data_IF_354713756544
#
_entry.id   IF_354713756544
#
_cell.length_a   1.000
_cell.length_b   1.000
_cell.length_c   1.000
_cell.angle_alpha   90.00
_cell.angle_beta   90.00
_cell.angle_gamma   90.00
#
_symmetry.space_group_name_H-M   'P 1'
#
loop_
_entity.id
_entity.type
_entity.pdbx_description
1 polymer ?
#
# COMPACT_ATOMS: atom_id res chain seq x y z
N UNK A 1 72.17 14.70 -27.26
CA UNK A 1 70.95 14.75 -28.14
C UNK A 1 69.87 13.53 -26.94
N UNK A 2 69.37 13.83 -27.10
CA UNK A 2 67.63 12.73 -26.49
C UNK A 2 67.93 11.94 -24.82
N UNK A 3 66.74 12.40 -24.70
CA UNK A 3 66.21 12.67 -24.20
C UNK A 3 64.81 12.27 -23.07
N UNK A 4 64.47 13.17 -21.85
CA UNK A 4 63.98 12.87 -20.30
C UNK A 4 62.46 12.06 -21.25
N UNK A 5 62.26 10.88 -19.97
CA UNK A 5 61.05 10.83 -20.02
C UNK A 5 60.97 10.29 -18.34
N UNK A 6 60.84 10.41 -17.85
CA UNK A 6 59.83 10.44 -16.69
C UNK A 6 58.38 9.65 -16.95
N UNK A 7 58.36 8.53 -16.94
CA UNK A 7 56.91 7.92 -16.73
C UNK A 7 56.17 7.79 -15.58
N UNK A 8 56.20 8.75 -14.91
CA UNK A 8 54.94 9.06 -13.46
C UNK A 8 53.60 8.03 -14.42
N UNK A 9 54.23 6.78 -13.41
CA UNK A 9 52.99 5.95 -13.89
C UNK A 9 51.26 6.35 -12.70
N UNK A 10 50.87 7.00 -12.86
CA UNK A 10 49.40 7.86 -12.59
C UNK A 10 48.86 6.49 -12.19
N UNK A 11 48.77 6.14 -10.96
CA UNK A 11 47.83 5.21 -10.07
C UNK A 11 46.61 6.34 -10.15
N UNK A 12 45.82 6.37 -11.74
CA UNK A 12 44.58 6.87 -11.74
C UNK A 12 43.99 5.34 -10.84
N UNK A 13 44.07 5.86 -9.63
CA UNK A 13 42.63 5.40 -8.86
C UNK A 13 41.73 5.58 -9.27
N UNK A 14 40.65 5.22 -10.84
CA UNK A 14 39.47 5.19 -10.91
C UNK A 14 37.83 4.99 -9.86
N UNK A 15 38.00 5.91 -9.06
CA UNK A 15 37.31 6.73 -8.51
C UNK A 15 35.97 6.42 -9.10
N UNK A 16 35.21 5.42 -9.48
CA UNK A 16 34.37 5.26 -10.38
C UNK A 16 33.33 6.34 -9.60
N UNK A 17 33.06 7.45 -10.22
CA UNK A 17 32.02 8.75 -9.66
C UNK A 17 31.19 8.69 -10.63
N UNK A 18 30.32 7.97 -10.04
CA UNK A 18 28.85 7.61 -10.88
C UNK A 18 28.14 8.83 -10.56
N UNK A 19 28.16 9.71 -10.57
CA UNK A 19 27.40 10.90 -10.54
C UNK A 19 26.07 10.86 -11.47
N UNK A 20 25.29 10.58 -10.81
CA UNK A 20 23.48 10.35 -11.40
C UNK A 20 23.27 11.95 -11.08
N UNK A 21 23.45 12.64 -12.79
CA UNK A 21 22.34 13.74 -13.10
C UNK A 21 21.50 13.43 -12.71
N UNK A 22 21.22 14.71 -12.31
CA UNK A 22 19.40 15.12 -12.17
C UNK A 22 18.90 15.73 -12.97
N UNK A 23 18.17 14.51 -13.92
CA UNK A 23 16.70 15.24 -14.93
C UNK A 23 15.49 15.25 -14.42
N UNK A 24 14.89 15.82 -13.97
CA UNK A 24 13.79 15.96 -13.91
C UNK A 24 12.65 14.97 -14.40
N UNK A 25 11.63 14.38 -13.91
CA UNK A 25 10.30 14.22 -14.59
C UNK A 25 10.14 12.85 -15.48
N UNK A 26 9.91 11.98 -14.71
CA UNK A 26 9.42 10.60 -15.62
C UNK A 26 8.92 9.08 -14.83
N UNK A 27 7.96 9.24 -14.49
CA UNK A 27 7.69 8.00 -13.78
C UNK A 27 7.81 6.47 -14.58
N UNK A 28 9.07 6.02 -14.39
CA UNK A 28 9.75 5.04 -14.55
C UNK A 28 10.11 3.91 -13.54
N UNK A 29 10.33 2.54 -13.13
CA UNK A 29 10.66 2.23 -11.89
C UNK A 29 12.49 2.68 -11.64
N UNK A 30 12.10 3.42 -10.94
CA UNK A 30 13.36 3.68 -10.24
C UNK A 30 14.56 2.49 -10.12
N UNK A 31 15.62 2.10 -10.94
CA UNK A 31 16.09 1.29 -10.80
C UNK A 31 17.23 1.83 -10.70
N UNK A 32 17.62 2.66 -9.41
CA UNK A 32 19.16 3.58 -8.90
C UNK A 32 18.96 2.33 -7.82
N UNK A 33 19.76 0.90 -8.28
CA UNK A 33 20.32 0.26 -7.50
C UNK A 33 21.70 0.60 -7.03
N UNK A 34 21.54 1.26 -5.81
CA UNK A 34 22.44 1.56 -5.07
C UNK A 34 22.58 3.05 -4.81
N UNK A 35 22.35 4.07 -4.75
CA UNK A 35 22.39 5.61 -4.42
C UNK A 35 20.66 6.16 -4.68
N UNK A 36 20.45 6.59 -3.12
CA UNK A 36 19.38 7.75 -3.21
C UNK A 36 20.17 9.07 -2.67
N UNK A 37 19.54 9.56 -2.98
CA UNK A 37 20.32 11.37 -2.57
C UNK A 37 19.02 12.06 -1.87
N UNK A 38 17.74 11.57 -1.74
CA UNK A 38 16.68 11.98 -0.87
C UNK A 38 15.31 11.10 -0.72
N UNK A 39 14.81 10.93 0.39
CA UNK A 39 13.82 9.58 1.10
C UNK A 39 12.31 9.53 -0.44
N UNK A 40 12.38 10.70 -1.38
CA UNK A 40 11.47 10.25 -2.37
C UNK A 40 12.30 9.64 -3.53
N UNK A 41 13.75 9.62 -3.56
CA UNK A 41 14.24 8.13 -4.31
C UNK A 41 13.87 7.16 -3.96
N UNK A 42 13.71 6.70 -2.76
CA UNK A 42 13.05 5.15 -2.49
C UNK A 42 11.76 4.97 -2.56
N UNK A 43 11.63 3.55 -2.68
CA UNK A 43 10.26 3.20 -2.38
C UNK A 43 9.18 3.29 -0.76
N UNK A 44 8.03 3.43 -1.19
CA UNK A 44 7.12 4.09 -0.43
C UNK A 44 7.59 3.35 1.39
N UNK A 45 7.95 4.26 2.46
CA UNK A 45 8.06 4.08 3.56
C UNK A 45 9.64 3.53 3.78
N UNK A 46 10.69 3.65 2.84
CA UNK A 46 11.92 3.83 2.93
C UNK A 46 12.48 5.27 3.00
N UNK A 47 13.40 5.02 3.62
CA UNK A 47 14.33 6.35 3.93
C UNK A 47 15.88 6.45 3.39
N UNK A 48 16.06 7.57 3.19
CA UNK A 48 17.67 7.94 2.24
C UNK A 48 18.92 8.03 3.24
N UNK A 49 19.08 6.69 3.56
CA UNK A 49 20.84 7.46 4.06
C UNK A 49 21.55 8.08 3.08
N UNK A 50 21.69 9.20 3.53
CA UNK A 50 22.60 10.33 2.42
C UNK A 50 24.06 9.65 2.78
N UNK A 51 24.39 9.09 3.65
CA UNK A 51 25.83 9.13 3.87
C UNK A 51 26.42 7.86 3.15
N UNK A 52 25.76 6.32 2.31
CA UNK A 52 25.72 5.29 2.12
C UNK A 52 25.36 5.67 0.62
N UNK A 53 24.37 6.03 0.44
CA UNK A 53 23.14 6.29 -0.46
C UNK A 53 22.37 5.12 -0.49
N UNK A 54 21.79 4.40 0.44
CA UNK A 54 21.27 3.33 0.61
C UNK A 54 19.59 4.10 1.22
N UNK A 55 18.64 2.89 0.94
CA UNK A 55 17.32 3.57 1.22
C UNK A 55 17.33 2.39 2.30
N UNK A 56 17.32 2.83 3.54
CA UNK A 56 16.76 1.88 4.61
C UNK A 56 15.48 2.12 5.10
N UNK A 57 15.11 1.31 6.17
CA UNK A 57 13.69 0.99 6.69
C UNK A 57 13.37 3.07 7.76
N UNK A 58 14.47 3.19 8.40
CA UNK A 58 14.60 4.35 9.45
C UNK A 58 16.07 4.51 9.64
N UNK A 59 15.92 5.91 9.28
CA UNK A 59 16.94 7.19 10.36
C UNK A 59 17.02 7.50 11.62
N UNK A 60 15.15 7.82 12.43
CA UNK A 60 15.07 7.96 13.38
C UNK A 60 14.05 7.24 13.86
N UNK A 61 14.19 7.15 15.16
CA UNK A 61 12.61 6.36 15.98
C UNK A 61 11.68 6.89 15.33
N UNK A 62 11.20 8.20 15.34
CA UNK A 62 9.78 8.65 14.35
C UNK A 62 9.23 7.78 13.08
N UNK A 63 10.78 7.42 12.26
CA UNK A 63 10.37 6.57 11.10
C UNK A 63 9.75 5.19 11.37
N UNK A 64 9.91 4.95 12.55
CA UNK A 64 9.36 3.44 12.72
C UNK A 64 8.26 4.03 14.09
N UNK A 65 7.63 2.45 14.50
CA UNK A 65 6.41 2.45 15.28
C UNK A 65 7.14 2.29 16.63
N UNK A 66 8.76 1.20 16.96
CA UNK A 66 9.52 1.10 18.19
C UNK A 66 10.39 2.00 18.06
N UNK A 67 10.95 2.81 17.05
CA UNK A 67 12.62 3.27 17.06
C UNK A 67 12.94 2.72 15.47
N UNK A 68 14.04 3.25 15.39
CA UNK A 68 14.99 2.73 15.11
C UNK A 68 16.57 2.26 15.62
N UNK A 69 16.84 0.97 14.94
CA UNK A 69 18.60 0.61 15.27
C UNK A 69 19.08 1.43 14.26
N UNK A 70 19.97 2.28 14.97
CA UNK A 70 20.62 3.16 14.28
C UNK A 70 22.17 2.40 13.84
N UNK A 71 22.38 1.03 14.11
CA UNK A 71 23.08 0.47 13.81
C UNK A 71 23.15 -0.35 12.48
N UNK A 72 21.79 -0.74 12.10
CA UNK A 72 21.58 -2.19 11.55
C UNK A 72 20.38 -0.95 10.07
N UNK A 73 20.46 0.12 10.25
CA UNK A 73 19.00 1.26 9.77
C UNK A 73 17.91 0.50 9.43
N UNK A 74 17.36 -0.54 10.59
CA UNK A 74 16.34 -1.50 10.43
C UNK A 74 14.72 -1.03 11.77
N UNK A 75 14.06 -1.08 11.60
CA UNK A 75 12.89 -1.08 12.61
C UNK A 75 13.12 -1.96 13.55
N UNK A 76 12.97 -1.77 15.05
CA UNK A 76 13.24 -2.44 16.05
C UNK A 76 11.74 -3.75 15.68
N UNK A 77 11.98 -4.20 16.39
CA UNK A 77 10.71 -5.29 16.51
C UNK A 77 10.43 -5.13 18.18
N UNK A 78 9.13 -5.35 18.51
CA UNK A 78 8.71 -5.91 19.43
C UNK A 78 8.86 -7.05 20.58
N UNK A 79 9.01 -6.87 21.86
CA UNK A 79 9.24 -8.00 22.40
C UNK A 79 8.29 -8.11 23.36
N UNK A 80 7.38 -7.31 23.78
CA UNK A 80 6.50 -7.18 24.90
C UNK A 80 5.03 -6.05 24.39
N UNK A 81 4.36 -6.01 24.82
CA UNK A 81 3.14 -5.08 24.78
C UNK A 81 3.59 -3.70 24.52
N UNK A 82 4.37 -3.77 26.32
CA UNK A 82 4.39 -2.19 26.89
C UNK A 82 5.61 -1.06 25.32
N UNK A 83 5.78 -2.18 24.61
CA UNK A 83 6.93 -1.30 24.09
C UNK A 83 5.90 -1.14 22.87
N UNK A 84 4.60 -1.32 22.27
CA UNK A 84 3.90 -0.99 21.31
C UNK A 84 2.69 0.09 21.24
N UNK A 85 2.83 0.73 22.75
CA UNK A 85 2.28 1.89 22.62
C UNK A 85 2.97 3.87 22.12
N UNK A 86 2.48 3.79 21.22
CA UNK A 86 3.31 5.31 20.58
C UNK A 86 1.50 6.11 20.84
N UNK A 87 1.81 7.13 21.92
CA UNK A 87 1.10 8.39 21.89
C UNK A 87 0.33 9.35 20.76
N UNK A 88 1.17 9.32 19.83
CA UNK A 88 1.26 9.83 18.95
C UNK A 88 0.58 9.47 17.80
N UNK A 89 0.11 8.07 17.35
CA UNK A 89 -0.63 7.15 16.49
C UNK A 89 -1.82 6.74 17.29
N UNK A 90 -3.05 6.95 16.87
CA UNK A 90 -4.45 6.46 17.43
C UNK A 90 -4.76 5.38 17.15
N UNK A 91 -3.86 4.41 16.57
CA UNK A 91 -3.70 3.49 15.49
C UNK A 91 -3.12 2.19 16.33
N UNK A 92 -2.61 1.97 17.40
CA UNK A 92 -1.50 1.22 18.29
C UNK A 92 -1.92 0.82 19.49
N UNK A 93 -2.66 -0.56 20.10
CA UNK A 93 -3.02 -0.80 20.69
C UNK A 93 -2.61 -1.68 21.66
N UNK A 94 -1.00 -0.99 21.80
CA UNK A 94 -0.21 -1.22 22.79
C UNK A 94 0.32 -3.14 22.53
N UNK A 95 -0.17 -3.86 21.44
CA UNK A 95 -0.14 -5.06 21.31
C UNK A 95 1.11 -5.61 20.64
N UNK A 96 1.80 -6.63 20.99
CA UNK A 96 2.96 -7.44 19.46
C UNK A 96 2.44 -8.69 19.40
N UNK A 97 2.65 -8.95 18.32
CA UNK A 97 2.27 -10.26 17.75
C UNK A 97 3.84 -11.44 17.72
N UNK A 98 3.24 -12.55 17.56
CA UNK A 98 4.43 -13.59 17.88
C UNK A 98 5.58 -13.19 16.58
N UNK A 99 5.63 -12.45 16.07
CA UNK A 99 6.44 -11.72 14.84
C UNK A 99 6.95 -10.95 15.17
N UNK A 100 6.61 -10.36 16.39
CA UNK A 100 7.77 -8.98 16.85
C UNK A 100 7.33 -7.66 16.37
N UNK A 101 5.89 -7.50 15.56
CA UNK A 101 5.17 -6.39 14.81
C UNK A 101 4.13 -6.22 16.02
N UNK A 102 4.45 -4.82 16.08
CA UNK A 102 3.03 -3.86 16.87
C UNK A 102 1.82 -3.99 15.95
N UNK A 103 0.88 -4.41 16.42
CA UNK A 103 -0.90 -4.60 16.00
C UNK A 103 -1.47 -3.27 15.78
N UNK A 104 -2.06 -2.77 14.98
CA UNK A 104 -2.59 -1.13 15.00
C UNK A 104 -3.86 -1.36 15.19
N UNK A 105 -4.49 -2.13 15.73
CA UNK A 105 -5.80 -3.21 16.44
C UNK A 105 -5.99 -4.30 16.93
N UNK A 106 -6.85 -4.24 18.23
CA UNK A 106 -6.95 -5.10 18.80
C UNK A 106 -8.31 -5.55 18.70
N UNK A 107 -8.99 -4.51 18.71
CA UNK A 107 -10.51 -4.37 18.66
C UNK A 107 -10.79 -3.43 17.50
N UNK A 108 -12.16 -3.51 16.70
CA UNK A 108 -12.52 -2.66 16.05
C UNK A 108 -12.80 -1.34 16.15
N UNK A 109 -13.03 -0.96 17.23
CA UNK A 109 -12.85 0.34 18.10
C UNK A 109 -11.42 1.00 17.63
N UNK A 110 -10.37 0.61 18.24
CA UNK A 110 -9.18 0.65 17.46
C UNK A 110 -9.27 1.22 16.23
N UNK A 111 -9.94 0.74 15.43
CA UNK A 111 -9.93 1.50 14.24
C UNK A 111 -11.03 2.46 13.56
N UNK A 112 -11.74 3.22 14.64
CA UNK A 112 -12.38 4.41 14.64
C UNK A 112 -11.69 5.75 14.48
N UNK A 113 -10.99 6.25 14.10
CA UNK A 113 -10.21 7.64 13.66
C UNK A 113 -11.15 8.50 12.61
N UNK A 114 -11.42 9.74 12.89
CA UNK A 114 -11.66 10.57 11.83
C UNK A 114 -11.11 10.41 10.67
N UNK A 115 -12.11 10.18 9.40
CA UNK A 115 -11.76 9.71 8.06
C UNK A 115 -11.46 8.82 7.47
N UNK A 116 -11.26 7.33 8.78
CA UNK A 116 -10.77 5.88 8.23
C UNK A 116 -12.39 5.26 7.41
N UNK A 117 -11.77 4.53 6.36
CA UNK A 117 -12.98 3.74 5.91
C UNK A 117 -12.84 2.42 6.26
N UNK A 118 -11.35 1.79 6.91
CA UNK A 118 -11.01 0.85 8.09
C UNK A 118 -11.68 1.23 9.14
N UNK A 119 -12.73 0.39 9.32
CA UNK A 119 -13.54 -0.08 10.50
C UNK A 119 -13.40 -0.94 11.57
N UNK A 120 -12.73 -2.20 10.69
CA UNK A 120 -12.42 -3.53 11.26
C UNK A 120 -11.14 -3.73 11.19
N UNK A 121 -11.02 -4.60 12.49
CA UNK A 121 -9.82 -5.28 13.01
C UNK A 121 -9.44 -6.68 12.47
N UNK A 122 -9.11 -6.46 11.63
CA UNK A 122 -8.58 -7.59 10.93
C UNK A 122 -7.79 -8.75 11.77
N UNK A 123 -7.55 -10.15 11.26
CA UNK A 123 -7.19 -11.32 12.08
C UNK A 123 -5.43 -10.65 12.09
N UNK A 124 -5.41 -10.17 11.54
CA UNK A 124 -3.76 -9.89 11.26
C UNK A 124 -3.47 -8.85 12.10
N UNK A 125 -4.55 -8.54 12.90
CA UNK A 125 -4.21 -6.83 14.24
C UNK A 125 -3.74 -5.50 13.00
N UNK A 126 -4.34 -5.62 11.83
CA UNK A 126 -4.36 -4.34 11.08
C UNK A 126 -6.00 -3.84 10.55
N UNK A 127 -5.94 -2.70 11.05
CA UNK A 127 -7.41 -2.11 10.10
C UNK A 127 -8.01 -2.48 8.68
N UNK A 128 -8.83 -3.27 8.84
CA UNK A 128 -9.12 -3.17 7.39
C UNK A 128 -11.18 -2.89 7.00
N UNK A 129 -11.19 -2.46 5.89
CA UNK A 129 -12.87 -2.88 5.12
C UNK A 129 -13.58 -3.81 5.97
N UNK A 130 -13.18 -5.21 5.43
CA UNK A 130 -14.39 -6.34 6.25
C UNK A 130 -13.15 -7.08 6.30
N UNK A 131 -13.62 -7.83 7.39
CA UNK A 131 -13.00 -9.18 7.72
C UNK A 131 -14.24 -10.82 7.12
N UNK A 132 -15.31 -10.53 6.42
CA UNK A 132 -16.42 -11.12 6.42
C UNK A 132 -17.49 -10.60 5.65
N UNK A 133 -18.07 -11.24 4.41
CA UNK A 133 -19.32 -10.88 3.80
C UNK A 133 -20.26 -9.74 4.15
N UNK A 134 -20.62 -10.08 5.52
CA UNK A 134 -21.41 -9.08 6.32
C UNK A 134 -21.14 -7.89 6.66
N UNK A 135 -19.50 -7.70 6.50
CA UNK A 135 -19.48 -6.59 6.89
C UNK A 135 -19.52 -5.45 5.77
N UNK A 136 -19.68 -5.87 4.30
CA UNK A 136 -19.77 -4.95 3.17
C UNK A 136 -20.79 -4.56 3.54
N UNK A 137 -21.51 -3.27 3.47
CA UNK A 137 -22.89 -2.13 3.32
C UNK A 137 -23.23 -1.99 1.66
N UNK A 138 -23.76 -3.38 1.40
CA UNK A 138 -24.29 -3.35 0.14
C UNK A 138 -25.01 -4.51 -0.20
N UNK A 139 -25.47 -4.65 -1.18
CA UNK A 139 -26.41 -6.17 -1.90
C UNK A 139 -25.26 -6.41 -2.58
N UNK A 140 -24.90 -7.52 -2.84
CA UNK A 140 -23.73 -8.36 -3.84
C UNK A 140 -22.39 -8.28 -3.51
N UNK A 141 -22.14 -7.35 -2.53
CA UNK A 141 -20.53 -7.03 -2.03
C UNK A 141 -20.19 -8.31 -1.12
N UNK A 142 -19.32 -8.71 -1.14
CA UNK A 142 -18.10 -9.60 -0.44
C UNK A 142 -16.44 -9.03 -0.20
N UNK A 143 -16.29 -9.75 1.15
CA UNK A 143 -14.89 -9.50 1.14
C UNK A 143 -13.93 -10.21 0.71
N UNK A 144 -13.15 -9.61 -0.38
CA UNK A 144 -12.13 -10.15 -0.93
C UNK A 144 -10.80 -9.30 -0.76
N UNK A 145 -9.78 -10.17 -0.14
CA UNK A 145 -8.63 -9.41 0.77
C UNK A 145 -9.00 -8.34 1.34
N UNK A 146 -9.73 -8.54 2.58
CA UNK A 146 -10.05 -7.37 3.17
C UNK A 146 -10.39 -6.09 2.62
N UNK A 147 -11.14 -6.21 1.46
CA UNK A 147 -11.89 -4.99 0.64
C UNK A 147 -13.32 -5.53 0.56
N UNK A 148 -14.25 -4.63 0.57
CA UNK A 148 -15.34 -5.13 0.09
C UNK A 148 -15.14 -4.57 -2.05
N UNK A 149 -15.48 -6.00 -2.10
CA UNK A 149 -15.42 -5.69 -3.81
C UNK A 149 -16.66 -6.14 -3.78
N UNK A 150 -17.60 -5.72 -5.10
CA UNK A 150 -18.81 -6.16 -5.88
C UNK A 150 -18.50 -6.94 -6.62
N UNK A 151 -19.16 -8.19 -6.03
CA UNK A 151 -19.14 -9.78 -7.05
C UNK A 151 -20.34 -9.49 -7.62
N UNK A 152 -20.98 -8.81 -8.41
CA UNK A 152 -22.36 -8.34 -8.46
C UNK A 152 -23.20 -9.95 -9.41
N UNK A 153 -22.19 -10.79 -10.04
CA UNK A 153 -22.84 -11.87 -10.73
C UNK A 153 -23.63 -13.00 -9.81
N UNK A 154 -23.62 -13.06 -8.35
CA UNK A 154 -24.06 -13.93 -7.50
C UNK A 154 -25.82 -13.71 -7.20
N UNK A 155 -26.94 -13.92 -7.65
CA UNK A 155 -28.09 -13.58 -7.09
C UNK A 155 -28.97 -15.03 -7.29
N UNK A 156 -30.11 -14.87 -6.15
CA UNK A 156 -31.14 -16.48 -6.19
C UNK A 156 -32.24 -15.91 -6.11
N UNK A 157 -32.34 -14.40 -6.23
CA UNK A 157 -33.86 -13.48 -6.90
C UNK A 157 -33.79 -12.47 -7.34
N UNK A 158 -34.56 -11.90 -8.11
CA UNK A 158 -34.39 -10.43 -9.07
C UNK A 158 -34.33 -9.75 -8.03
N UNK A 159 -34.07 -9.59 -7.00
CA UNK A 159 -34.19 -8.87 -5.81
C UNK A 159 -33.08 -8.14 -5.12
N UNK A 160 -31.81 -9.16 -5.63
CA UNK A 160 -30.78 -9.31 -5.33
C UNK A 160 -29.78 -7.96 -6.17
N UNK A 161 -30.75 -8.03 -7.79
CA UNK A 161 -29.91 -7.64 -8.54
C UNK A 161 -30.48 -6.23 -9.10
N UNK A 162 -29.16 -5.12 -9.31
CA UNK A 162 -29.55 -3.73 -9.33
C UNK A 162 -30.96 -3.28 -10.64
N UNK A 163 -31.31 -2.44 -10.17
CA UNK A 163 -32.61 -1.65 -11.14
C UNK A 163 -32.22 -2.54 -13.02
N UNK A 164 -33.14 -2.97 -13.72
CA UNK A 164 -33.26 -3.52 -14.77
C UNK A 164 -32.08 -4.39 -15.23
N UNK A 165 -31.53 -5.36 -14.45
CA UNK A 165 -31.03 -6.95 -14.14
C UNK A 165 -31.80 -7.97 -13.52
N UNK A 166 -32.03 -9.53 -14.13
CA UNK A 166 -32.73 -10.14 -13.80
C UNK A 166 -31.82 -11.53 -13.26
N UNK A 167 -32.26 -12.49 -12.24
CA UNK A 167 -31.45 -13.44 -12.01
C UNK A 167 -31.81 -14.51 -12.55
N UNK A 168 -31.18 -14.62 -13.39
CA UNK A 168 -30.43 -16.28 -14.66
C UNK A 168 -29.19 -17.07 -14.11
N UNK A 169 -29.74 -18.21 -13.81
CA UNK A 169 -28.93 -19.31 -13.70
C UNK A 169 -27.68 -18.70 -12.19
N UNK A 170 -27.82 -17.86 -11.66
CA UNK A 170 -26.88 -18.10 -10.34
C UNK A 170 -26.29 -16.46 -11.02
N UNK A 171 -26.34 -15.41 -11.80
CA UNK A 171 -26.22 -14.38 -11.85
C UNK A 171 -27.12 -12.97 -12.28
N UNK A 172 -26.93 -11.89 -12.53
CA UNK A 172 -27.69 -10.80 -12.32
C UNK A 172 -27.22 -10.53 -14.18
N UNK A 173 -28.33 -10.61 -14.79
CA UNK A 173 -27.84 -10.72 -16.35
C UNK A 173 -29.19 -9.82 -17.12
N UNK A 174 -29.18 -8.66 -17.86
CA UNK A 174 -30.16 -7.94 -18.75
C UNK A 174 -31.02 -9.08 -18.92
N UNK A 175 -32.49 -8.44 -19.15
CA UNK A 175 -33.84 -9.07 -19.32
C UNK A 175 -33.51 -8.65 -21.33
N UNK A 176 -33.91 -10.03 -22.07
CA UNK A 176 -33.84 -9.83 -23.53
C UNK A 176 -33.02 -9.89 -24.23
N UNK A 177 -32.63 -9.28 -25.06
CA UNK A 177 -31.83 -9.27 -26.08
C UNK A 177 -30.66 -7.62 -26.12
N UNK A 178 -31.01 -7.48 -24.30
CA UNK A 178 -30.37 -5.80 -24.40
C UNK A 178 -28.88 -5.89 -23.80
N UNK A 179 -28.10 -5.19 -24.07
CA UNK A 179 -26.45 -5.34 -23.90
C UNK A 179 -26.07 -4.25 -22.48
N UNK A 180 -25.59 -4.54 -21.63
CA UNK A 180 -24.66 -4.00 -21.02
C UNK A 180 -23.89 -2.44 -21.43
N UNK A 181 -24.60 -1.89 -21.31
CA UNK A 181 -23.40 -0.33 -21.33
C UNK A 181 -24.04 0.71 -20.50
N UNK A 182 -22.20 1.52 -20.52
CA UNK A 182 -21.38 1.79 -19.34
C UNK A 182 -22.33 3.36 -19.58
N UNK A 183 -23.36 3.31 -18.75
CA UNK A 183 -24.10 4.67 -18.68
C UNK A 183 -23.40 5.89 -17.75
N UNK A 184 -23.43 7.41 -18.13
CA UNK A 184 -22.48 8.16 -17.14
C UNK A 184 -24.01 8.80 -16.58
N UNK A 185 -23.88 8.51 -15.48
CA UNK A 185 -24.96 8.93 -14.73
C UNK A 185 -24.63 10.74 -14.49
N UNK A 186 -25.24 11.28 -14.19
CA UNK A 186 -25.08 12.80 -13.85
C UNK A 186 -23.92 13.24 -12.56
N UNK A 187 -23.66 11.44 -11.39
CA UNK A 187 -22.98 12.43 -10.18
C UNK A 187 -21.56 11.63 -10.73
N UNK A 188 -21.53 11.22 -12.38
CA UNK A 188 -19.95 10.78 -12.52
C UNK A 188 -19.65 9.22 -11.37
N UNK A 189 -20.26 8.29 -11.47
CA UNK A 189 -20.42 6.91 -11.18
C UNK A 189 -20.75 6.15 -12.59
N UNK A 190 -19.72 5.59 -12.65
CA UNK A 190 -19.83 4.69 -13.68
C UNK A 190 -20.71 3.58 -13.22
N UNK A 191 -22.07 3.81 -13.58
CA UNK A 191 -23.43 2.49 -13.88
C UNK A 191 -23.73 1.61 -14.92
N UNK A 192 -23.56 0.38 -15.19
CA UNK A 192 -23.99 -0.38 -16.17
C UNK A 192 -25.49 -0.50 -16.28
N UNK A 193 -25.96 -0.05 -17.23
CA UNK A 193 -28.09 -0.04 -17.14
C UNK A 193 -27.73 -0.82 -18.91
N UNK A 194 -28.97 -1.88 -18.71
CA UNK A 194 -29.21 -2.92 -19.96
C UNK A 194 -30.07 -1.67 -20.79
N UNK A 195 -29.22 -1.66 -22.07
CA UNK A 195 -30.00 -0.74 -22.99
C UNK A 195 -30.51 -1.78 -24.04
N UNK A 196 -32.30 -1.54 -24.33
CA UNK A 196 -32.37 -2.51 -25.71
C UNK A 196 -32.04 -1.71 -27.05
N UNK A 197 -31.69 -2.57 -27.35
CA UNK A 197 -31.50 -2.05 -29.19
C UNK A 197 -32.36 -1.91 -29.92
#
# INVERSE_FOLDING_TARGET
>A
MRKTSLILVSVIVAFNLAACGSDGGGGGPKACVGKCTQDSDCDANLKCLTSTGQCVACLQDSDCAKGCDATTHTCKQCTNDSECVVATVKIMTGQCDSFGRCLKCATSNDCDFAGSTLKICGPAGYCVKCAQDSDCTGIGHQCIDNVCVWKGDSCTTDAQCSYDFVCKGGYCSCTGDAMCEAAFGSSNDLHWTCVSM
#
